data_IF_932566034178
#
_entry.id   IF_932566034178
#
_cell.length_a   1.000
_cell.length_b   1.000
_cell.length_c   1.000
_cell.angle_alpha   90.00
_cell.angle_beta   90.00
_cell.angle_gamma   90.00
#
_symmetry.space_group_name_H-M   'P 1'
#
loop_
_entity.id
_entity.type
_entity.pdbx_description
1 polymer ?
#
# COMPACT_ATOMS: atom_id res chain seq x y z
N UNK A 1 -22.34 -6.26 2.35
CA UNK A 1 -22.44 -7.26 2.71
C UNK A 1 -22.14 -8.39 2.56
N UNK A 2 -21.35 -8.75 1.61
CA UNK A 2 -20.78 -10.50 1.45
C UNK A 2 -19.74 -10.63 1.75
N UNK A 3 -18.46 -9.89 2.53
CA UNK A 3 -17.14 -10.42 2.56
C UNK A 3 -17.35 -10.14 4.37
N UNK A 4 -18.06 -9.59 4.95
CA UNK A 4 -17.82 -9.19 6.05
C UNK A 4 -17.01 -7.83 6.83
N UNK A 5 -16.38 -6.95 5.87
CA UNK A 5 -15.31 -6.05 6.11
C UNK A 5 -16.06 -4.92 5.39
N UNK A 6 -16.13 -3.99 7.11
CA UNK A 6 -16.51 -2.77 6.47
C UNK A 6 -15.55 -1.38 7.08
N UNK A 7 -14.41 -1.60 6.44
CA UNK A 7 -13.24 -0.92 7.12
C UNK A 7 -13.53 0.96 7.11
N UNK A 8 -14.30 1.11 6.09
CA UNK A 8 -14.95 2.60 6.83
C UNK A 8 -15.74 3.02 8.29
N UNK A 9 -16.68 2.14 8.65
CA UNK A 9 -16.96 1.63 9.50
C UNK A 9 -16.22 1.84 10.72
N UNK A 10 -15.28 0.78 10.31
CA UNK A 10 -13.92 0.53 11.56
C UNK A 10 -13.21 2.11 11.86
N UNK A 11 -12.91 2.62 11.09
CA UNK A 11 -12.51 3.70 10.95
C UNK A 11 -13.11 4.80 11.72
N UNK A 12 -14.40 5.00 11.34
CA UNK A 12 -15.19 5.67 12.17
C UNK A 12 -15.79 5.65 13.59
N UNK A 13 -15.69 4.19 13.67
CA UNK A 13 -15.77 3.69 15.68
C UNK A 13 -14.57 3.80 15.68
N UNK A 14 -13.57 3.95 15.21
CA UNK A 14 -12.14 4.08 16.43
C UNK A 14 -11.37 2.44 16.71
N UNK A 15 -12.16 1.91 16.13
CA UNK A 15 -11.94 -0.11 16.17
C UNK A 15 -10.61 -0.10 15.97
N UNK A 16 -9.42 0.48 14.93
CA UNK A 16 -8.48 0.13 14.52
C UNK A 16 -7.89 1.38 14.56
N UNK A 17 -6.19 1.88 14.47
CA UNK A 17 -4.85 2.66 14.42
C UNK A 17 -4.82 3.49 12.79
N UNK A 18 -5.36 1.98 12.09
CA UNK A 18 -4.41 2.34 10.77
C UNK A 18 -5.55 1.33 10.24
N UNK A 19 -5.84 1.87 8.85
CA UNK A 19 -6.20 0.84 7.75
C UNK A 19 -5.28 0.58 6.36
N UNK A 20 -5.26 -0.75 6.02
CA UNK A 20 -4.03 -1.20 5.24
C UNK A 20 -4.64 -1.85 4.10
N UNK A 21 -5.55 -0.83 2.64
CA UNK A 21 -6.68 -1.32 1.93
C UNK A 21 -5.41 -2.62 0.88
N UNK A 22 -5.91 -3.24 0.49
CA UNK A 22 -5.54 -4.86 -0.62
C UNK A 22 -5.08 -3.73 -1.72
N UNK A 23 -4.53 -2.64 -1.93
CA UNK A 23 -4.74 -1.82 -3.33
C UNK A 23 -3.34 -2.66 -4.44
N UNK A 24 -4.34 -4.26 -4.91
CA UNK A 24 -3.64 -4.81 -5.47
C UNK A 24 -3.63 -4.09 -6.86
N UNK A 25 -2.88 -3.71 -7.38
CA UNK A 25 -2.55 -3.26 -9.25
C UNK A 25 -1.43 -2.88 -9.38
N UNK A 26 -1.05 -3.16 -10.64
CA UNK A 26 0.39 -2.78 -11.04
C UNK A 26 -0.16 -1.32 -12.21
N UNK A 27 -0.69 -0.63 -11.79
CA UNK A 27 -1.72 0.21 -12.79
C UNK A 27 -1.22 1.79 -11.94
N UNK A 28 0.13 2.51 -11.70
CA UNK A 28 0.07 3.48 -10.86
C UNK A 28 -1.26 4.45 -10.71
N UNK A 29 -1.40 4.75 -11.40
CA UNK A 29 -2.43 5.97 -11.96
C UNK A 29 -4.22 4.99 -11.46
N UNK A 30 -4.16 3.40 -11.19
CA UNK A 30 -5.48 3.29 -10.20
C UNK A 30 -4.66 3.20 -8.81
N UNK A 31 -3.85 2.84 -8.65
CA UNK A 31 -3.13 2.59 -7.35
C UNK A 31 -3.47 4.27 -6.83
N UNK A 32 -3.02 5.16 -7.19
CA UNK A 32 -3.43 6.63 -6.98
C UNK A 32 -4.84 6.76 -6.44
N UNK A 33 -5.33 6.20 -7.35
CA UNK A 33 -6.85 6.57 -7.63
C UNK A 33 -7.68 5.89 -6.38
N UNK A 34 -7.09 4.91 -5.85
CA UNK A 34 -7.28 4.17 -4.91
C UNK A 34 -7.03 4.82 -3.47
N UNK A 35 -5.82 5.00 -3.04
CA UNK A 35 -5.50 5.66 -1.72
C UNK A 35 -5.93 7.05 -2.13
N UNK A 36 -6.43 7.53 -2.88
CA UNK A 36 -7.28 9.11 -2.86
C UNK A 36 -8.48 9.05 -2.08
N UNK A 37 -9.28 8.15 -2.53
CA UNK A 37 -10.28 8.02 -2.73
C UNK A 37 -10.47 7.12 -1.05
N UNK A 38 -9.30 6.09 -0.48
CA UNK A 38 -9.30 5.89 0.54
C UNK A 38 -8.77 6.59 1.87
N UNK A 39 -8.64 7.17 1.78
CA UNK A 39 -8.02 9.16 2.51
C UNK A 39 -9.31 9.58 2.87
N UNK A 40 -10.43 9.78 1.86
CA UNK A 40 -11.72 10.08 1.93
C UNK A 40 -12.42 9.87 2.98
N UNK A 41 -12.66 7.99 3.20
CA UNK A 41 -13.52 7.43 3.84
C UNK A 41 -12.82 6.72 5.15
N UNK A 42 -11.35 7.37 5.46
CA UNK A 42 -11.09 6.80 6.54
C UNK A 42 -11.35 7.42 7.66
N UNK A 43 -11.49 8.58 8.02
CA UNK A 43 -12.31 9.78 9.27
C UNK A 43 -11.14 9.74 9.50
N UNK A 44 -10.00 10.36 9.08
CA UNK A 44 -8.49 10.57 9.53
C UNK A 44 -7.67 9.74 10.45
N UNK A 45 -8.17 8.60 10.37
CA UNK A 45 -7.77 7.33 10.77
C UNK A 45 -6.30 7.05 9.53
N UNK A 46 -4.79 6.33 9.85
CA UNK A 46 -4.12 6.78 8.94
C UNK A 46 -4.44 5.63 7.63
N UNK A 47 -4.41 5.62 6.35
CA UNK A 47 -4.12 5.04 5.48
C UNK A 47 -2.89 4.47 5.38
N UNK A 48 -2.46 3.19 5.45
CA UNK A 48 -0.99 2.65 4.93
C UNK A 48 -1.64 1.78 3.75
N UNK A 49 -1.23 1.77 2.28
CA UNK A 49 -1.66 1.49 1.28
C UNK A 49 -1.12 0.16 1.23
N UNK A 50 -1.70 -0.95 0.31
CA UNK A 50 -1.07 -2.78 0.35
C UNK A 50 -0.57 -2.44 -1.36
N UNK A 51 0.75 -2.54 -1.15
CA UNK A 51 1.11 -2.54 -2.74
C UNK A 51 1.48 -4.09 -3.19
N UNK A 52 0.34 -4.61 -4.31
CA UNK A 52 0.65 -5.80 -4.87
C UNK A 52 2.17 -6.47 -5.38
N UNK A 53 3.14 -5.92 -5.18
CA UNK A 53 4.38 -6.78 -5.69
C UNK A 53 4.28 -7.79 -6.42
N UNK A 54 3.52 -8.80 -5.60
CA UNK A 54 3.17 -10.05 -6.36
C UNK A 54 2.13 -10.66 -5.44
N UNK A 55 0.95 -9.48 -6.27
CA UNK A 55 -0.64 -10.28 -6.09
C UNK A 55 -0.84 -11.24 -7.05
N UNK A 56 -1.97 -12.13 -6.70
CA UNK A 56 -2.48 -12.90 -7.81
C UNK A 56 -2.68 -12.20 -9.41
N UNK A 57 -1.60 -12.49 -10.09
CA UNK A 57 -1.93 -11.83 -11.95
C UNK A 57 -0.62 -10.67 -12.03
N UNK A 58 -0.41 -10.17 -10.39
CA UNK A 58 0.82 -9.37 -10.94
C UNK A 58 1.99 -9.77 -10.29
N UNK A 59 3.37 -9.03 -10.91
CA UNK A 59 4.35 -9.17 -10.85
C UNK A 59 5.27 -8.01 -11.38
N UNK A 60 5.06 -7.36 -10.41
CA UNK A 60 5.56 -6.01 -9.89
C UNK A 60 7.62 -6.04 -10.36
N UNK A 61 8.39 -5.20 -10.72
CA UNK A 61 9.75 -4.90 -10.77
C UNK A 61 10.19 -4.11 -9.59
N UNK A 62 11.18 -4.04 -8.91
CA UNK A 62 11.50 -2.70 -7.62
C UNK A 62 11.15 -1.88 -8.08
N UNK A 63 11.24 -1.26 -9.49
CA UNK A 63 11.35 0.30 -9.86
C UNK A 63 9.76 0.46 -9.36
N UNK A 64 8.75 -0.34 -10.17
CA UNK A 64 7.26 -0.33 -10.24
C UNK A 64 6.95 -0.31 -8.98
N UNK A 65 7.41 -1.26 -7.93
CA UNK A 65 6.95 -0.49 -6.61
C UNK A 65 7.80 0.68 -6.10
N UNK A 66 8.75 1.21 -6.26
CA UNK A 66 9.49 2.36 -5.68
C UNK A 66 8.70 3.71 -6.67
N UNK A 67 7.81 3.33 -7.58
CA UNK A 67 6.63 4.30 -7.99
C UNK A 67 5.49 4.57 -6.80
N UNK A 68 5.10 3.16 -7.15
CA UNK A 68 3.60 3.14 -5.93
C UNK A 68 4.22 3.58 -4.17
N UNK A 69 5.53 3.47 -3.64
CA UNK A 69 6.04 4.19 -3.06
C UNK A 69 6.08 5.89 -3.32
N UNK A 70 6.88 6.24 -4.16
CA UNK A 70 6.54 7.71 -4.51
C UNK A 70 5.21 8.34 -4.40
N UNK A 71 4.03 7.39 -4.51
CA UNK A 71 2.30 7.89 -4.90
C UNK A 71 2.01 7.88 -3.03
N UNK A 72 2.18 7.01 -2.94
CA UNK A 72 1.72 6.84 -1.16
C UNK A 72 2.61 8.35 -0.39
N UNK A 73 4.42 8.65 -0.72
CA UNK A 73 4.81 9.83 -0.12
C UNK A 73 3.98 11.45 -0.75
N UNK A 74 3.85 11.31 -1.89
CA UNK A 74 3.11 12.49 -2.49
C UNK A 74 1.67 12.74 -1.77
N UNK A 75 1.08 11.38 -1.38
CA UNK A 75 -0.48 12.01 -1.20
C UNK A 75 -0.18 11.81 0.70
N UNK A 76 0.90 12.24 1.03
CA UNK A 76 0.53 12.28 3.12
C UNK A 76 0.53 10.82 3.72
N UNK A 77 0.12 10.04 3.10
CA UNK A 77 -0.37 8.22 3.40
C UNK A 77 0.77 7.74 4.70
N UNK A 78 1.86 8.38 5.09
CA UNK A 78 2.70 8.23 6.40
C UNK A 78 3.24 6.65 6.70
N UNK A 79 3.21 6.17 5.01
CA UNK A 79 3.84 4.66 5.30
C UNK A 79 3.02 3.67 4.42
N UNK A 80 3.30 2.50 3.84
CA UNK A 80 3.06 1.50 2.93
C UNK A 80 3.27 0.14 3.29
N UNK A 81 2.46 -0.76 2.59
CA UNK A 81 2.95 -2.21 3.08
C UNK A 81 2.96 -2.80 1.33
N UNK A 82 4.08 -3.57 1.50
CA UNK A 82 4.10 -4.83 0.31
C UNK A 82 3.62 -6.24 0.59
N UNK A 83 2.57 -6.82 -0.34
CA UNK A 83 2.38 -7.87 -0.15
C UNK A 83 3.03 -8.61 -1.66
N UNK A 84 3.52 -9.58 -1.28
CA UNK A 84 3.96 -10.74 0.05
C UNK A 84 5.24 -9.95 0.31
N UNK A 85 5.48 -11.07 0.94
CA UNK A 85 6.98 -11.22 1.76
C UNK A 85 7.33 -12.72 0.90
N UNK A 86 7.87 -12.93 0.44
CA UNK A 86 8.39 -14.81 -0.07
C UNK A 86 9.87 -14.06 -0.67
N UNK A 87 10.52 -15.41 -0.94
CA UNK A 87 12.06 -15.35 -1.47
C UNK A 87 12.07 -14.34 -2.39
N UNK A 88 11.78 -13.83 -3.55
CA UNK A 88 11.14 -13.19 -4.55
C UNK A 88 11.66 -11.47 -3.73
N UNK A 89 11.10 -11.27 -3.01
CA UNK A 89 10.78 -10.00 -2.08
C UNK A 89 11.66 -9.79 -1.21
N UNK A 90 11.99 -11.06 -0.69
CA UNK A 90 13.36 -10.82 -0.16
C UNK A 90 15.12 -10.63 -0.58
N UNK A 91 14.57 -10.88 -1.49
CA UNK A 91 16.06 -11.57 -2.63
C UNK A 91 16.04 -10.15 -3.21
N UNK A 92 15.42 -9.58 -3.70
CA UNK A 92 15.00 -8.62 -5.12
C UNK A 92 14.80 -7.47 -4.84
N UNK A 93 13.28 -7.44 -4.33
CA UNK A 93 12.66 -6.31 -4.34
C UNK A 93 13.03 -5.54 -2.91
N UNK A 94 13.17 -6.27 -1.70
CA UNK A 94 14.17 -5.13 -0.38
C UNK A 94 14.72 -5.26 -0.35
N UNK A 95 15.94 -5.47 -0.85
CA UNK A 95 17.35 -4.89 -1.16
C UNK A 95 17.58 -3.88 -2.20
N UNK A 96 16.78 -3.62 -2.82
CA UNK A 96 16.66 -2.77 -4.36
C UNK A 96 16.50 -1.60 -3.19
N UNK A 97 14.93 -1.31 -2.64
CA UNK A 97 14.29 -0.49 -2.11
C UNK A 97 15.48 0.27 -0.63
N UNK A 98 15.76 -0.68 -0.04
CA UNK A 98 17.25 -0.40 0.96
C UNK A 98 18.22 0.21 0.62
N UNK A 99 17.94 -0.07 -0.42
CA UNK A 99 19.57 0.75 -1.49
C UNK A 99 19.22 2.25 -1.62
N UNK A 100 18.01 2.56 -1.63
CA UNK A 100 17.32 4.27 -1.88
C UNK A 100 16.12 4.27 -1.24
N UNK A 101 15.39 3.89 -2.04
CA UNK A 101 13.62 4.67 -1.38
C UNK A 101 13.37 4.33 0.33
N UNK A 102 13.96 3.66 0.86
CA UNK A 102 14.11 3.37 2.06
C UNK A 102 14.87 3.11 3.41
N UNK A 103 15.88 3.62 2.47
CA UNK A 103 17.40 3.79 3.27
C UNK A 103 17.15 4.38 4.64
N UNK A 104 18.07 3.76 5.71
CA UNK A 104 17.77 4.64 7.20
C UNK A 104 18.61 5.68 7.05
N UNK A 105 18.99 7.05 7.55
CA UNK A 105 19.63 8.31 7.46
C UNK A 105 20.92 7.06 8.45
#
# INVERSE_FOLDING_TARGET
>A
DSIGQDAALWCERGWIDFVVPMDYTDSPLLFERYVRSQQGWAHGVPVRPGIGASATGIRMTPEEVIEQIWITRRQGTGGFCIFNFAVREATAIVPALGAGVTKAE
#
